data_IF_084573502996
#
_entry.id   IF_084573502996
#
_cell.length_a   1.000
_cell.length_b   1.000
_cell.length_c   1.000
_cell.angle_alpha   90.00
_cell.angle_beta   90.00
_cell.angle_gamma   90.00
#
_symmetry.space_group_name_H-M   'P 1'
#
loop_
_entity.id
_entity.type
_entity.pdbx_description
1 polymer ?
#
# COMPACT_ATOMS: atom_id res chain seq x y z
N UNK A 1 -16.99 0.14 6.53
CA UNK A 1 -17.76 0.72 4.91
C UNK A 1 -17.01 -0.40 3.83
N UNK A 2 -17.64 0.16 3.10
CA UNK A 2 -17.40 -0.70 1.78
C UNK A 2 -15.47 -0.61 1.69
N UNK A 3 -15.02 -2.02 0.71
CA UNK A 3 -13.61 -1.57 1.11
C UNK A 3 -13.22 -0.64 -0.08
N UNK A 4 -13.60 0.10 -0.95
CA UNK A 4 -13.35 1.33 -1.46
C UNK A 4 -13.31 2.74 -0.57
N UNK A 5 -14.07 2.77 -0.03
CA UNK A 5 -14.58 3.72 0.76
C UNK A 5 -13.13 3.76 1.91
N UNK A 6 -13.25 2.93 2.13
CA UNK A 6 -11.80 2.58 3.35
C UNK A 6 -10.67 2.90 2.53
N UNK A 7 -10.86 2.59 1.69
CA UNK A 7 -8.87 3.18 1.12
C UNK A 7 -9.44 4.45 0.51
N UNK A 8 -10.32 5.30 0.42
CA UNK A 8 -10.50 6.53 0.36
C UNK A 8 -10.26 7.45 1.64
N UNK A 9 -10.52 6.60 2.71
CA UNK A 9 -10.89 7.44 3.74
C UNK A 9 -9.18 6.80 4.59
N UNK A 10 -8.40 6.03 3.93
CA UNK A 10 -6.74 6.00 4.43
C UNK A 10 -6.37 6.89 3.56
N UNK A 11 -6.54 7.60 1.96
CA UNK A 11 -6.01 8.58 1.57
C UNK A 11 -6.23 9.67 1.82
N UNK A 12 -7.66 10.26 2.42
CA UNK A 12 -7.58 11.28 3.03
C UNK A 12 -7.24 11.85 4.34
N UNK A 13 -7.17 10.69 5.13
CA UNK A 13 -6.87 10.99 6.30
C UNK A 13 -4.80 11.10 6.50
N UNK A 14 -4.26 9.94 5.64
CA UNK A 14 -3.08 10.62 5.14
C UNK A 14 -2.75 12.12 4.64
N UNK A 15 -3.64 12.64 3.84
CA UNK A 15 -3.16 13.48 3.36
C UNK A 15 -3.46 15.16 4.14
N UNK A 16 -4.48 14.51 4.98
CA UNK A 16 -4.59 15.69 6.08
C UNK A 16 -3.71 15.74 7.13
N UNK A 17 -2.72 14.88 7.62
CA UNK A 17 -2.24 14.03 8.34
C UNK A 17 -1.10 16.31 8.53
N UNK A 18 -0.64 16.63 9.49
CA UNK A 18 0.50 17.66 9.42
C UNK A 18 1.21 17.25 10.41
N UNK A 19 2.52 16.67 10.71
CA UNK A 19 3.67 16.29 11.72
C UNK A 19 3.62 17.76 12.59
N UNK A 20 3.75 18.81 11.93
CA UNK A 20 4.11 20.19 12.71
C UNK A 20 3.31 20.62 13.66
N UNK A 21 1.87 19.81 13.58
CA UNK A 21 0.48 20.29 14.42
C UNK A 21 0.29 19.28 15.48
N UNK A 22 0.21 18.42 15.20
CA UNK A 22 0.05 17.40 16.23
C UNK A 22 0.87 15.80 16.00
N UNK A 23 0.48 15.12 16.52
CA UNK A 23 0.73 14.00 16.46
C UNK A 23 0.26 12.85 15.69
N UNK A 24 0.67 11.79 15.28
CA UNK A 24 -0.43 11.07 14.26
C UNK A 24 -1.44 9.97 15.06
N UNK A 25 -1.33 9.73 16.33
CA UNK A 25 -2.28 9.43 17.25
C UNK A 25 -3.35 10.57 17.11
N UNK A 26 -3.23 11.55 17.76
CA UNK A 26 -3.88 12.39 18.04
C UNK A 26 -4.81 13.00 16.66
N UNK A 27 -4.13 12.76 15.84
CA UNK A 27 -4.71 13.15 14.06
C UNK A 27 -5.66 11.92 13.62
N UNK A 28 -5.45 10.96 14.15
CA UNK A 28 -6.20 9.78 13.92
C UNK A 28 -7.64 9.61 15.00
N UNK A 29 -7.22 10.22 16.17
CA UNK A 29 -8.54 10.42 17.15
C UNK A 29 -8.95 11.41 16.40
N UNK A 30 -9.11 12.71 16.21
CA UNK A 30 -9.66 13.66 15.53
C UNK A 30 -10.31 13.44 14.18
N UNK A 31 -9.65 12.87 12.89
CA UNK A 31 -10.19 12.13 11.45
C UNK A 31 -11.24 11.10 11.36
N UNK A 32 -11.08 9.91 12.96
CA UNK A 32 -12.02 9.37 12.90
C UNK A 32 -13.54 9.94 13.26
N UNK A 33 -12.94 10.75 14.61
CA UNK A 33 -14.32 11.22 15.12
C UNK A 33 -15.17 11.93 13.90
N UNK A 34 -14.50 12.98 12.98
CA UNK A 34 -14.86 13.87 11.91
C UNK A 34 -15.38 13.12 10.69
N UNK A 35 -15.21 11.77 10.62
CA UNK A 35 -16.04 11.11 9.39
C UNK A 35 -16.75 10.13 10.10
N UNK A 36 -17.22 9.77 11.42
CA UNK A 36 -18.27 9.50 11.95
C UNK A 36 -17.78 7.84 12.14
N UNK A 37 -16.82 7.35 12.29
CA UNK A 37 -16.59 5.63 12.08
C UNK A 37 -16.65 5.57 13.40
N UNK A 38 -18.06 4.42 13.03
CA UNK A 38 -18.15 3.93 14.23
C UNK A 38 -18.10 2.12 14.94
N UNK A 39 -17.87 2.04 13.24
CA UNK A 39 -17.14 0.29 13.19
C UNK A 39 -15.74 0.36 13.77
N UNK A 40 -15.24 -0.69 14.86
CA UNK A 40 -13.82 -0.99 15.23
C UNK A 40 -13.25 -1.41 14.28
N UNK A 41 -13.70 -2.35 13.64
CA UNK A 41 -13.00 -2.86 12.33
C UNK A 41 -12.56 -2.00 11.33
N UNK A 42 -13.03 -1.10 10.55
CA UNK A 42 -13.31 0.15 10.33
C UNK A 42 -11.84 1.44 10.59
N UNK A 43 -12.24 1.40 11.97
CA UNK A 43 -11.26 2.51 12.67
C UNK A 43 -9.90 1.80 12.88
N UNK A 44 -9.39 0.50 13.06
CA UNK A 44 -8.14 -0.30 13.23
C UNK A 44 -7.63 -0.63 11.81
N UNK A 45 -8.83 -0.67 11.03
CA UNK A 45 -8.09 -1.01 9.54
C UNK A 45 -7.75 0.66 9.00
N UNK A 46 -8.20 1.92 9.13
CA UNK A 46 -7.63 2.96 8.47
C UNK A 46 -6.38 3.81 9.79
N UNK A 47 -6.47 3.35 11.20
CA UNK A 47 -5.25 3.38 11.84
C UNK A 47 -4.26 2.72 11.10
N UNK A 48 -3.99 1.67 11.15
CA UNK A 48 -3.32 0.74 10.38
C UNK A 48 -2.46 0.81 9.10
N UNK A 49 -3.03 1.16 8.17
CA UNK A 49 -2.94 1.73 6.94
C UNK A 49 -2.41 2.93 6.87
N UNK A 50 -2.87 4.09 7.60
CA UNK A 50 -2.21 5.42 7.89
C UNK A 50 -0.45 5.80 8.78
N UNK A 51 -1.00 4.61 9.66
CA UNK A 51 0.37 4.47 10.07
C UNK A 51 1.12 3.47 9.58
N UNK A 52 1.15 2.53 8.51
CA UNK A 52 2.07 1.68 8.33
C UNK A 52 2.45 3.01 6.71
N UNK A 53 1.70 2.75 6.26
CA UNK A 53 2.07 4.41 4.86
C UNK A 53 3.42 5.37 5.56
N UNK A 54 2.47 5.80 7.25
CA UNK A 54 3.93 6.86 7.19
C UNK A 54 4.90 5.95 7.76
N UNK A 55 5.07 4.94 8.46
CA UNK A 55 6.64 4.26 8.71
C UNK A 55 7.32 3.62 7.51
N UNK A 56 6.50 3.15 6.77
CA UNK A 56 7.44 2.76 5.58
C UNK A 56 7.40 3.84 4.35
N UNK A 57 7.26 5.47 4.69
CA UNK A 57 7.36 6.16 3.96
C UNK A 57 8.43 5.81 2.40
N UNK A 58 9.80 5.65 3.02
CA UNK A 58 11.09 5.23 1.71
C UNK A 58 10.54 4.08 1.33
N UNK A 59 9.91 2.94 1.58
CA UNK A 59 9.88 1.80 0.70
C UNK A 59 8.57 2.30 -0.40
N UNK A 60 7.52 2.62 -0.12
CA UNK A 60 6.56 3.04 -0.66
C UNK A 60 7.27 4.11 -1.92
N UNK A 61 7.95 5.20 -1.49
CA UNK A 61 8.23 6.24 -2.32
C UNK A 61 9.13 5.65 -3.24
N UNK A 62 10.09 4.59 -2.94
CA UNK A 62 11.16 3.84 -3.57
C UNK A 62 10.50 3.50 -4.85
N UNK A 63 9.55 2.37 -4.51
CA UNK A 63 9.02 1.24 -5.11
C UNK A 63 8.05 1.93 -6.61
N UNK A 64 7.15 2.92 -5.83
CA UNK A 64 6.30 4.06 -6.58
C UNK A 64 7.00 4.43 -7.50
N UNK A 65 8.37 5.03 -7.15
CA UNK A 65 9.30 5.91 -8.29
C UNK A 65 9.65 4.87 -9.64
N UNK A 66 9.42 3.67 -9.16
CA UNK A 66 9.59 2.84 -10.13
C UNK A 66 8.67 2.36 -10.84
N UNK A 67 7.05 2.22 -10.32
CA UNK A 67 6.01 1.93 -10.64
C UNK A 67 6.01 2.87 -11.84
N UNK A 68 5.94 4.72 -11.91
CA UNK A 68 6.30 5.36 -12.20
C UNK A 68 6.90 5.73 -13.68
N UNK A 69 7.62 4.99 -13.28
CA UNK A 69 9.28 5.06 -14.13
C UNK A 69 8.82 4.01 -15.50
N UNK A 70 8.72 2.69 -14.91
CA UNK A 70 8.34 1.44 -15.82
C UNK A 70 7.06 1.50 -16.37
N UNK A 71 5.59 2.02 -16.39
CA UNK A 71 4.48 2.14 -16.30
C UNK A 71 4.21 3.32 -16.97
N UNK A 72 4.85 4.95 -16.90
CA UNK A 72 4.47 6.24 -17.45
C UNK A 72 3.62 6.26 -17.95
N UNK A 73 3.44 5.54 -19.27
CA UNK A 73 2.29 6.19 -19.73
C UNK A 73 0.87 5.80 -19.67
N UNK A 74 0.73 4.82 -18.19
CA UNK A 74 -0.13 3.72 -17.76
C UNK A 74 -0.81 4.27 -16.25
N UNK A 75 -0.52 5.20 -16.01
CA UNK A 75 -0.31 5.61 -14.88
C UNK A 75 -0.28 7.22 -14.54
N UNK A 76 -1.02 7.98 -13.41
CA UNK A 76 -1.18 9.18 -13.23
C UNK A 76 -0.54 9.96 -12.13
N UNK A 77 -0.12 10.68 -11.74
CA UNK A 77 -0.04 11.44 -10.39
C UNK A 77 -0.66 11.70 -9.79
N UNK A 78 -2.17 12.23 -10.14
CA UNK A 78 -3.13 11.80 -9.32
C UNK A 78 -3.70 10.41 -8.19
N UNK A 79 -3.31 9.24 -8.63
CA UNK A 79 -3.33 8.43 -8.12
C UNK A 79 -2.30 7.97 -7.32
N UNK A 80 -1.21 8.51 -7.17
CA UNK A 80 0.23 8.37 -5.90
C UNK A 80 -0.39 7.99 -4.63
N UNK A 81 -1.30 8.62 -4.34
CA UNK A 81 -2.09 7.96 -2.74
C UNK A 81 -2.58 7.01 -2.99
N UNK A 82 -3.52 6.59 -3.70
CA UNK A 82 -4.21 5.00 -4.23
C UNK A 82 -2.89 3.94 -4.48
N UNK A 83 -1.93 4.30 -5.03
CA UNK A 83 -0.90 3.51 -4.93
C UNK A 83 0.29 2.93 -3.79
N UNK A 84 0.43 4.11 -3.23
CA UNK A 84 0.85 4.65 -1.70
C UNK A 84 0.30 3.36 -0.85
N UNK A 85 -1.07 3.42 -0.86
CA UNK A 85 -2.02 2.68 0.22
C UNK A 85 -1.90 1.30 -0.29
N UNK A 86 -2.00 0.84 -1.58
CA UNK A 86 -1.87 -0.27 -1.97
C UNK A 86 -0.36 -0.91 -1.89
N UNK A 87 0.74 -0.19 -2.57
CA UNK A 87 1.45 -0.95 -2.48
C UNK A 87 2.06 -1.11 -0.38
N UNK A 88 2.11 -0.02 0.29
CA UNK A 88 1.75 -0.72 2.08
C UNK A 88 0.80 -1.91 1.88
N UNK A 89 -0.68 -1.72 1.29
CA UNK A 89 -1.35 -3.36 1.59
C UNK A 89 -0.18 -4.44 1.37
N UNK A 90 -0.28 -4.61 -0.08
CA UNK A 90 0.32 -5.55 -1.27
C UNK A 90 1.63 -5.67 -0.20
N UNK A 91 2.72 -4.98 -0.30
CA UNK A 91 4.08 -5.33 0.38
C UNK A 91 4.12 -6.05 1.69
N UNK A 92 2.85 -5.08 2.51
CA UNK A 92 3.27 -5.46 4.35
C UNK A 92 2.05 -5.60 4.84
N UNK A 93 1.14 -6.09 3.94
CA UNK A 93 -0.42 -6.30 4.93
C UNK A 93 -1.14 -7.73 4.02
N UNK A 94 -0.38 -8.09 3.09
CA UNK A 94 -1.26 -8.89 1.95
C UNK A 94 -1.06 -10.37 3.05
N UNK A 95 -0.42 -10.97 3.40
CA UNK A 95 -0.34 -12.20 4.54
C UNK A 95 -1.40 -11.80 5.77
N UNK A 96 -1.09 -11.15 6.78
CA UNK A 96 -1.93 -10.68 7.65
C UNK A 96 -3.45 -9.96 6.99
N UNK A 97 -3.57 -9.67 6.06
CA UNK A 97 -5.11 -9.21 5.84
C UNK A 97 -5.94 -11.02 4.86
N UNK A 98 -5.00 -11.75 4.56
CA UNK A 98 -5.51 -13.00 3.52
C UNK A 98 -6.15 -12.51 2.24
N UNK A 99 -5.53 -13.48 1.44
CA UNK A 99 -6.22 -13.64 -0.21
C UNK A 99 -7.76 -12.91 -0.67
N UNK A 100 -8.33 -13.30 0.36
CA UNK A 100 -9.90 -13.13 0.16
C UNK A 100 -10.32 -11.59 0.72
N UNK A 101 -9.61 -11.16 1.68
CA UNK A 101 -9.71 -9.80 1.96
C UNK A 101 -8.85 -8.82 0.74
N UNK A 102 -7.85 -8.94 1.04
CA UNK A 102 -6.99 -8.13 -0.38
C UNK A 102 -7.39 -8.36 -1.60
N UNK A 103 -8.29 -9.08 -1.96
CA UNK A 103 -9.18 -9.32 -3.55
C UNK A 103 -10.33 -8.41 -3.37
N UNK A 104 -11.02 -8.29 -2.43
CA UNK A 104 -12.25 -7.33 -2.00
C UNK A 104 -11.59 -6.37 -2.30
N UNK A 105 -10.29 -5.64 -1.59
CA UNK A 105 -9.40 -4.46 -1.76
C UNK A 105 -9.42 -4.09 -3.18
N UNK A 106 -8.79 -4.92 -3.78
CA UNK A 106 -8.47 -4.68 -5.25
C UNK A 106 -9.75 -4.92 -6.01
N UNK A 107 -10.45 -5.63 -6.01
CA UNK A 107 -11.49 -5.20 -6.72
C UNK A 107 -12.49 -4.30 -6.59
N UNK A 108 -12.39 -3.34 -5.29
CA UNK A 108 -12.96 -2.35 -5.44
C UNK A 108 -12.53 -1.16 -6.49
N UNK A 109 -11.25 -1.05 -6.62
CA UNK A 109 -10.31 0.03 -7.31
C UNK A 109 -10.43 -0.23 -9.22
N UNK A 110 -10.28 0.51 -9.68
CA UNK A 110 -10.08 0.83 -11.11
C UNK A 110 -9.32 -0.30 -11.41
N UNK A 111 -10.27 -1.46 -12.60
CA UNK A 111 -9.60 -2.45 -12.79
C UNK A 111 -8.30 -2.37 -13.66
N UNK A 112 -8.15 -1.01 -14.59
CA UNK A 112 -6.59 -0.69 -15.09
C UNK A 112 -5.62 -0.45 -13.94
N UNK A 113 -6.20 0.56 -13.20
CA UNK A 113 -5.19 1.12 -12.10
C UNK A 113 -4.49 -0.38 -11.32
N UNK A 114 -5.34 -1.41 -11.15
CA UNK A 114 -5.12 -2.66 -10.40
C UNK A 114 -4.40 -3.65 -11.25
N UNK A 115 -4.99 -3.72 -12.62
CA UNK A 115 -3.82 -4.48 -13.21
C UNK A 115 -2.44 -4.27 -13.26
N UNK A 116 -2.60 -2.80 -13.74
CA UNK A 116 -0.71 -2.01 -13.94
C UNK A 116 -0.14 -2.10 -12.56
N UNK A 117 -1.06 -2.01 -11.03
CA UNK A 117 -0.05 -1.92 -10.01
C UNK A 117 0.24 -3.61 -9.93
N UNK A 118 -0.61 -4.72 -10.24
CA UNK A 118 -0.11 -5.96 -9.52
C UNK A 118 1.15 -6.89 -10.67
N UNK A 119 0.73 -6.03 -12.14
CA UNK A 119 1.70 -6.49 -12.70
C UNK A 119 2.92 -6.06 -12.70
N UNK A 120 3.06 -4.95 -12.20
CA UNK A 120 4.54 -4.69 -12.03
C UNK A 120 4.83 -4.88 -10.06
N UNK A 121 4.40 -5.11 -9.73
CA UNK A 121 5.10 -5.47 -7.94
C UNK A 121 4.87 -7.28 -8.14
N UNK A 122 4.31 -7.61 -8.95
CA UNK A 122 4.78 -9.15 -8.94
C UNK A 122 5.54 -9.73 -10.38
N UNK A 123 5.97 -8.98 -10.92
CA UNK A 123 6.82 -9.20 -12.12
C UNK A 123 8.17 -9.54 -11.70
N UNK A 124 8.66 -10.86 -11.23
CA UNK A 124 10.11 -11.45 -11.14
C UNK A 124 10.96 -10.38 -11.45
N UNK A 125 11.64 -9.68 -12.60
CA UNK A 125 12.11 -9.13 -13.21
C UNK A 125 12.51 -7.58 -12.45
N UNK A 126 11.22 -6.99 -12.20
CA UNK A 126 11.38 -6.43 -11.41
C UNK A 126 11.84 -5.98 -9.81
N UNK A 127 11.12 -7.52 -9.27
CA UNK A 127 11.87 -7.80 -7.95
C UNK A 127 13.00 -7.95 -7.69
N UNK A 128 13.49 -9.23 -8.71
CA UNK A 128 14.77 -9.52 -7.84
C UNK A 128 15.97 -8.35 -8.93
N UNK A 129 15.97 -7.76 -9.43
CA UNK A 129 17.37 -7.12 -10.16
C UNK A 129 16.43 -5.34 -9.51
N UNK A 130 15.40 -4.87 -9.61
CA UNK A 130 15.23 -3.25 -9.77
C UNK A 130 14.63 -3.06 -8.59
N UNK A 131 13.68 -3.43 -7.67
CA UNK A 131 13.25 -3.21 -6.56
C UNK A 131 14.21 -4.00 -5.37
N UNK A 132 14.81 -4.77 -5.74
CA UNK A 132 15.79 -5.20 -5.02
C UNK A 132 17.22 -4.61 -4.17
N UNK A 133 17.69 -4.23 -5.35
CA UNK A 133 18.51 -3.15 -5.33
C UNK A 133 17.80 -1.44 -4.52
N UNK A 134 17.25 -1.24 -4.88
CA UNK A 134 16.49 0.13 -4.15
C UNK A 134 16.19 -0.06 -2.96
N UNK A 135 15.52 -1.31 -2.27
CA UNK A 135 14.97 -1.60 -1.02
C UNK A 135 16.37 -2.14 -0.14
N UNK A 136 17.35 -2.80 -0.70
CA UNK A 136 18.80 -3.19 -0.02
C UNK A 136 19.93 -1.09 0.22
N UNK A 137 19.14 0.05 -0.23
CA UNK A 137 19.34 1.16 -0.12
C UNK A 137 18.68 1.58 1.51
N UNK A 138 17.74 0.88 1.82
CA UNK A 138 16.96 1.37 3.01
C UNK A 138 16.64 0.54 4.26
N UNK A 139 16.88 -0.97 3.69
CA UNK A 139 17.32 -2.12 4.15
C UNK A 139 18.15 -3.03 4.67
N UNK A 140 18.62 -3.42 5.44
CA UNK A 140 19.38 -4.83 5.52
C UNK A 140 19.00 -5.95 4.05
N UNK A 141 20.48 -6.22 3.08
CA UNK A 141 19.82 -6.95 2.47
C UNK A 141 18.98 -8.68 2.73
N UNK A 142 19.18 -9.13 3.81
CA UNK A 142 18.67 -10.51 4.02
C UNK A 142 17.36 -9.96 4.37
N UNK A 143 16.75 -8.74 5.01
CA UNK A 143 15.52 -8.10 5.48
C UNK A 143 14.90 -8.32 3.71
N UNK A 144 15.75 -7.84 2.90
CA UNK A 144 15.12 -7.62 1.67
C UNK A 144 14.46 -9.14 1.20
N UNK A 145 15.66 -9.57 0.73
CA UNK A 145 15.47 -11.02 0.45
C UNK A 145 14.42 -12.25 1.05
N UNK A 146 14.58 -12.80 2.72
CA UNK A 146 13.60 -13.17 3.32
C UNK A 146 12.41 -12.61 4.04
N UNK A 147 12.22 -11.62 3.65
CA UNK A 147 10.98 -10.97 3.88
C UNK A 147 10.37 -10.30 3.11
N UNK A 148 10.99 -9.37 2.56
CA UNK A 148 9.98 -8.41 1.46
C UNK A 148 9.58 -9.13 0.52
N UNK A 149 10.71 -9.59 -0.70
CA UNK A 149 10.82 -10.18 -1.97
C UNK A 149 10.46 -11.80 -1.67
N UNK A 150 10.55 -12.47 -0.61
CA UNK A 150 10.15 -13.78 -0.70
C UNK A 150 8.32 -13.81 -0.32
N UNK A 151 7.92 -12.61 0.55
CA UNK A 151 6.76 -12.52 1.18
C UNK A 151 5.79 -12.35 -0.28
N UNK A 152 6.20 -11.68 -1.21
CA UNK A 152 5.37 -11.62 -2.83
C UNK A 152 5.32 -12.43 -3.48
N UNK A 153 6.75 -13.39 -3.62
CA UNK A 153 7.23 -14.70 -4.40
C UNK A 153 6.17 -15.95 -4.25
N UNK A 154 5.83 -15.70 -2.58
CA UNK A 154 4.59 -16.89 -1.96
C UNK A 154 3.65 -16.35 -2.33
N UNK A 155 2.97 -15.02 -2.41
CA UNK A 155 1.68 -14.92 -2.91
C UNK A 155 1.19 -14.92 -4.08
N UNK A 156 2.47 -14.91 -4.74
CA UNK A 156 2.42 -15.00 -6.50
C UNK A 156 1.14 -15.69 -7.17
N UNK A 157 1.10 -17.02 -6.62
CA UNK A 157 0.04 -17.70 -7.63
C UNK A 157 -1.49 -17.80 -7.15
N UNK A 158 -1.49 -17.28 -6.02
CA UNK A 158 -2.79 -16.99 -4.92
C UNK A 158 -3.45 -15.12 -5.97
N UNK A 159 -2.58 -14.39 -6.02
CA UNK A 159 -2.81 -13.10 -6.62
C UNK A 159 -3.29 -13.41 -8.10
N UNK A 160 -2.32 -13.99 -8.93
CA UNK A 160 -2.31 -14.38 -10.36
C UNK A 160 -3.95 -14.69 -10.79
N UNK A 161 -4.70 -15.40 -10.14
CA UNK A 161 -6.15 -15.28 -10.91
C UNK A 161 -7.00 -14.05 -10.35
N UNK A 162 -6.55 -12.80 -10.07
CA UNK A 162 -7.07 -11.66 -9.80
C UNK A 162 -7.24 -10.58 -11.31
#
# INVERSE_FOLDING_TARGET
>A
MKPGELIEMCIKGYKAYNPNKMTIDAHLEVFLAEIGCKEEGDSVFIKQVIYGCLRFKKLNKVTLTALYFKHSSQVSREDYHLYMVMCYLTIMRLEDLGHSVFRKFVRSQDAHKMLVWLSFIFDSQTLSAWLKEEWCRIFDEQYVEDELIARLLRNLPDVSPL
#
